data_IF_324536361155
#
_entry.id   IF_324536361155
#
_cell.length_a   1.000
_cell.length_b   1.000
_cell.length_c   1.000
_cell.angle_alpha   90.00
_cell.angle_beta   90.00
_cell.angle_gamma   90.00
#
_symmetry.space_group_name_H-M   'P 1'
#
loop_
_entity.id
_entity.type
_entity.pdbx_description
1 polymer ?
#
# COMPACT_ATOMS: atom_id res chain seq x y z
N UNK A 1 -23.31 9.44 3.51
CA UNK A 1 -22.97 8.45 2.48
C UNK A 1 -22.02 8.41 2.19
N UNK A 2 -20.77 7.79 2.53
CA UNK A 2 -19.56 7.61 2.25
C UNK A 2 -19.45 7.49 0.49
N UNK A 3 -18.63 8.59 0.24
CA UNK A 3 -18.52 8.90 -1.95
C UNK A 3 -17.33 7.87 -2.11
N UNK A 4 -16.70 7.22 -1.51
CA UNK A 4 -15.37 6.99 -1.92
C UNK A 4 -15.81 5.15 -1.92
N UNK A 5 -15.18 4.45 -2.88
CA UNK A 5 -15.32 3.18 -3.46
C UNK A 5 -14.49 2.26 -2.34
N UNK A 6 -14.81 1.10 -2.25
CA UNK A 6 -14.27 -0.25 -2.29
C UNK A 6 -13.46 -0.38 -2.34
N UNK A 7 -11.90 -1.08 -1.94
CA UNK A 7 -10.88 -1.35 -2.09
C UNK A 7 -10.57 -2.97 -2.37
N UNK A 8 -10.07 -3.28 -3.10
CA UNK A 8 -9.69 -5.33 -3.28
C UNK A 8 -8.86 -5.87 -2.39
N UNK A 9 -8.78 -6.39 -1.69
CA UNK A 9 -7.79 -6.87 -0.51
C UNK A 9 -7.72 -8.51 -1.13
N UNK A 10 -7.43 -9.30 -1.19
CA UNK A 10 -7.01 -10.91 -1.03
C UNK A 10 -7.44 -11.37 0.45
N UNK A 11 -8.37 -12.66 0.06
CA UNK A 11 -9.20 -13.09 1.18
C UNK A 11 -8.08 -13.57 2.07
N UNK A 12 -6.64 -14.61 1.88
CA UNK A 12 -5.71 -15.00 2.12
C UNK A 12 -5.01 -14.26 2.82
N UNK A 13 -5.18 -12.79 3.02
CA UNK A 13 -4.00 -11.70 3.95
C UNK A 13 -4.68 -11.51 5.29
N UNK A 14 -5.88 -11.78 4.86
CA UNK A 14 -6.82 -11.52 6.66
C UNK A 14 -7.09 -13.22 7.12
N UNK A 15 -7.14 -14.31 6.21
CA UNK A 15 -7.24 -15.57 6.76
C UNK A 15 -5.69 -16.07 7.40
N UNK A 16 -4.90 -15.86 6.49
CA UNK A 16 -3.46 -16.34 6.43
C UNK A 16 -2.53 -15.65 6.71
N UNK A 17 -2.05 -14.64 6.49
CA UNK A 17 -1.40 -13.31 7.06
C UNK A 17 -1.60 -12.38 8.35
N UNK A 18 -2.89 -12.54 8.63
CA UNK A 18 -3.08 -12.03 10.04
C UNK A 18 -3.42 -10.08 10.11
N UNK A 19 -3.67 -10.16 8.51
CA UNK A 19 -3.79 -8.55 8.49
C UNK A 19 -5.27 -8.10 9.23
N UNK A 20 -5.41 -6.90 9.73
CA UNK A 20 -6.40 -6.92 10.56
C UNK A 20 -6.99 -5.18 9.77
N UNK A 21 -8.23 -4.93 9.76
CA UNK A 21 -8.91 -3.27 9.64
C UNK A 21 -8.96 -2.68 11.34
N UNK A 22 -8.49 -1.23 11.65
CA UNK A 22 -7.95 -0.80 10.37
C UNK A 22 -6.51 -0.70 10.28
N UNK A 23 -6.38 -0.68 8.99
CA UNK A 23 -4.42 -1.43 8.77
C UNK A 23 -4.01 -0.12 9.70
N UNK A 24 -2.39 -0.74 10.13
CA UNK A 24 -1.64 -0.32 11.18
C UNK A 24 -1.12 1.37 10.03
N UNK A 25 -0.07 2.41 11.09
CA UNK A 25 0.48 3.61 10.76
C UNK A 25 1.22 2.97 9.60
N UNK A 26 2.15 1.78 10.07
CA UNK A 26 3.07 1.41 9.21
C UNK A 26 3.25 1.18 7.79
N UNK A 27 2.01 0.03 7.61
CA UNK A 27 1.29 -0.66 6.51
C UNK A 27 0.39 0.40 6.08
N UNK A 28 0.00 1.37 6.18
CA UNK A 28 -0.64 2.71 5.13
C UNK A 28 0.64 3.49 4.83
N UNK A 29 1.72 3.34 5.76
CA UNK A 29 2.56 4.53 4.89
C UNK A 29 3.35 3.56 3.87
N UNK A 30 3.42 2.35 3.53
CA UNK A 30 4.46 1.51 2.56
C UNK A 30 3.23 1.58 1.58
N UNK A 31 1.98 1.49 1.62
CA UNK A 31 1.29 1.76 0.83
C UNK A 31 1.36 2.90 -0.02
N UNK A 32 1.08 4.18 1.00
CA UNK A 32 1.10 5.06 0.45
C UNK A 32 2.76 5.75 -0.16
N UNK A 33 3.88 5.03 0.22
CA UNK A 33 4.96 5.09 -0.33
C UNK A 33 4.79 4.36 -1.79
N UNK A 34 4.56 3.49 -2.11
CA UNK A 34 4.44 2.72 -2.94
C UNK A 34 3.33 3.01 -4.06
N UNK A 35 2.81 4.39 -3.62
CA UNK A 35 1.58 4.50 -4.70
C UNK A 35 0.62 3.33 -5.24
N UNK A 36 0.60 1.99 -4.11
CA UNK A 36 -0.41 1.03 -4.62
C UNK A 36 -1.14 0.61 -3.87
N UNK A 37 -2.17 0.58 -4.61
CA UNK A 37 -3.58 -0.40 -3.61
C UNK A 37 -2.97 -1.93 -3.01
N UNK A 38 -3.67 -2.48 -1.55
CA UNK A 38 -2.71 -3.41 -0.72
C UNK A 38 -2.65 -4.71 -1.60
N UNK A 39 -3.81 -5.22 -2.64
CA UNK A 39 -3.87 -6.07 -3.69
C UNK A 39 -3.17 -5.70 -5.12
N UNK A 40 -2.48 -4.66 -5.58
CA UNK A 40 -1.65 -4.72 -6.31
C UNK A 40 -0.31 -5.25 -6.19
N UNK A 41 0.18 -5.41 -4.82
CA UNK A 41 1.13 -6.32 -4.38
C UNK A 41 0.87 -7.38 -4.07
N UNK A 42 1.72 -7.84 -4.40
CA UNK A 42 1.52 -9.74 -4.21
C UNK A 42 1.44 -10.02 -3.08
N UNK A 43 1.33 -11.17 -2.38
CA UNK A 43 0.81 -11.70 -1.27
C UNK A 43 2.28 -11.73 -0.65
N UNK A 44 3.12 -12.57 -0.84
CA UNK A 44 4.62 -12.53 -0.41
C UNK A 44 4.67 -10.96 -0.14
N UNK A 45 4.76 -9.96 -0.24
CA UNK A 45 5.04 -8.78 -0.67
C UNK A 45 4.29 -8.07 1.12
N UNK A 46 3.01 -8.70 1.36
CA UNK A 46 2.09 -8.61 1.83
C UNK A 46 2.45 -8.58 3.51
N UNK A 47 3.34 -10.50 3.54
CA UNK A 47 3.82 -11.06 4.31
C UNK A 47 4.59 -9.99 4.84
N UNK A 48 5.98 -9.76 3.50
CA UNK A 48 7.21 -8.84 4.29
C UNK A 48 6.78 -8.05 5.06
N UNK A 49 5.07 -7.09 4.72
CA UNK A 49 5.25 -5.49 5.56
C UNK A 49 4.81 -6.21 6.70
N UNK A 50 4.15 -7.52 7.30
CA UNK A 50 3.44 -7.47 8.01
C UNK A 50 4.42 -8.18 8.94
N UNK A 51 5.30 -9.49 8.06
CA UNK A 51 6.43 -10.05 9.10
C UNK A 51 7.32 -8.89 10.28
N UNK A 52 7.73 -7.95 9.20
CA UNK A 52 8.92 -6.87 9.33
C UNK A 52 7.93 -5.88 10.56
N UNK A 53 7.02 -5.19 10.34
CA UNK A 53 6.39 -4.57 11.59
C UNK A 53 5.97 -5.27 13.01
N UNK A 54 5.89 -6.99 12.90
CA UNK A 54 5.84 -7.76 14.09
C UNK A 54 7.19 -7.82 14.68
N UNK A 55 8.33 -8.40 13.91
CA UNK A 55 9.55 -7.94 14.25
C UNK A 55 10.35 -7.06 15.18
N UNK A 56 9.85 -5.51 14.42
CA UNK A 56 10.18 -4.47 14.79
C UNK A 56 9.63 -4.21 16.11
N UNK A 57 8.69 -4.38 16.52
CA UNK A 57 7.55 -4.81 17.91
C UNK A 57 8.38 -5.48 18.70
N UNK A 58 8.56 -6.51 17.96
CA UNK A 58 9.01 -7.61 19.10
C UNK A 58 10.57 -7.46 19.85
N UNK A 59 11.24 -7.11 18.78
CA UNK A 59 12.88 -6.15 18.95
C UNK A 59 12.84 -4.57 19.52
N UNK A 60 11.85 -4.42 20.25
CA UNK A 60 11.82 -2.78 20.36
C UNK A 60 11.78 -1.80 19.54
N UNK A 61 11.58 -1.84 18.59
CA UNK A 61 11.84 -0.53 17.62
C UNK A 61 10.64 -0.15 16.73
N UNK A 62 10.94 1.16 16.32
CA UNK A 62 9.87 1.55 15.59
C UNK A 62 9.88 1.03 13.75
N UNK A 63 9.37 0.29 13.13
CA UNK A 63 9.55 0.15 11.75
C UNK A 63 9.32 1.09 11.11
N UNK A 64 9.86 1.62 10.13
CA UNK A 64 10.43 2.69 9.13
C UNK A 64 10.39 2.19 8.10
N UNK A 65 9.86 3.43 6.78
CA UNK A 65 10.19 3.25 5.92
C UNK A 65 11.25 2.72 4.91
N UNK A 66 12.39 3.81 5.46
CA UNK A 66 14.09 3.99 5.16
C UNK A 66 14.57 2.29 5.37
N UNK A 67 14.13 1.61 6.45
CA UNK A 67 14.50 0.50 7.02
C UNK A 67 14.14 -0.24 6.41
N UNK A 68 12.62 -0.36 5.91
CA UNK A 68 12.27 -1.31 5.36
C UNK A 68 12.55 -1.37 4.19
N UNK A 69 12.63 -0.58 3.32
CA UNK A 69 12.89 -0.47 1.82
C UNK A 69 14.75 -0.65 1.51
N UNK A 70 15.81 -0.72 3.03
CA UNK A 70 17.10 -1.04 2.63
C UNK A 70 16.88 -2.75 2.99
N UNK A 71 16.06 -3.33 3.82
CA UNK A 71 15.80 -4.96 3.99
C UNK A 71 15.19 -5.00 2.28
N UNK A 72 13.90 -4.53 1.64
CA UNK A 72 12.72 -4.68 0.78
C UNK A 72 13.17 -4.24 -0.26
N UNK A 73 13.43 -4.75 -1.67
CA UNK A 73 13.81 -4.04 -3.15
C UNK A 73 12.24 -4.07 -3.63
N UNK A 74 11.71 -3.56 -4.58
CA UNK A 74 10.77 -3.23 -5.23
C UNK A 74 10.73 -4.36 -6.41
N UNK A 75 10.46 -5.36 -6.94
CA UNK A 75 10.39 -6.21 -8.04
C UNK A 75 9.21 -5.79 -9.06
N UNK A 76 9.25 -6.13 -10.15
CA UNK A 76 7.78 -5.98 -11.18
C UNK A 76 8.07 -6.53 -11.94
N UNK A 77 6.78 -7.62 -11.72
CA UNK A 77 7.03 -8.59 -12.29
C UNK A 77 5.98 -7.91 -13.66
N UNK A 78 6.66 -9.01 -15.27
CA UNK A 78 6.39 -8.32 -16.21
C UNK A 78 5.58 -9.92 -16.71
N UNK A 79 4.30 -9.31 -17.02
CA UNK A 79 3.68 -10.85 -17.57
C UNK A 79 3.97 -11.45 -18.93
N UNK A 80 3.88 -12.20 -18.89
CA UNK A 80 4.72 -12.68 -20.39
C UNK A 80 3.48 -13.04 -21.65
N UNK A 81 4.11 -12.02 -22.68
CA UNK A 81 3.44 -11.56 -23.57
C UNK A 81 3.38 -10.13 -24.21
N UNK A 82 2.07 -9.92 -24.49
CA UNK A 82 2.37 -8.27 -25.59
C UNK A 82 2.59 -7.16 -24.06
N UNK A 83 3.98 -6.91 -23.89
CA UNK A 83 4.31 -6.33 -22.95
C UNK A 83 4.48 -4.82 -23.10
N UNK A 84 3.49 -3.82 -23.78
CA UNK A 84 2.88 -3.12 -23.85
C UNK A 84 2.11 -2.63 -23.27
N UNK A 85 1.00 -2.93 -22.88
CA UNK A 85 -0.11 -2.94 -22.15
C UNK A 85 -0.29 -4.15 -21.14
N UNK A 86 0.56 -5.15 -20.72
CA UNK A 86 -0.22 -5.60 -18.98
C UNK A 86 1.01 -5.14 -18.48
N UNK A 87 0.25 -4.90 -16.88
CA UNK A 87 1.44 -4.63 -15.55
C UNK A 87 0.68 -5.94 -14.80
N UNK A 88 2.19 -6.55 -14.23
CA UNK A 88 1.88 -7.41 -13.14
C UNK A 88 1.42 -7.15 -12.45
N UNK A 89 1.53 -7.82 -11.01
CA UNK A 89 2.14 -7.29 -9.71
C UNK A 89 3.11 -6.76 -9.28
N UNK A 90 3.28 -6.23 -8.39
CA UNK A 90 4.23 -5.66 -7.53
C UNK A 90 4.90 -6.20 -6.64
N UNK A 91 5.98 -6.94 -6.34
CA UNK A 91 6.56 -7.75 -5.38
C UNK A 91 7.85 -6.89 -4.90
N UNK A 92 7.59 -7.74 -3.93
CA UNK A 92 9.02 -6.57 -2.99
C UNK A 92 10.37 -8.20 -3.20
N UNK A 93 11.35 -8.06 -2.85
CA UNK A 93 13.24 -9.06 -2.66
C UNK A 93 13.40 -8.74 -1.96
N UNK A 94 13.56 -9.63 -0.75
CA UNK A 94 14.22 -9.38 0.70
C UNK A 94 15.88 -9.19 -0.10
N UNK A 95 16.72 -8.11 0.55
CA UNK A 95 18.13 -8.15 -0.10
C UNK A 95 18.67 -9.10 0.68
N UNK A 96 18.76 -9.71 2.13
CA UNK A 96 18.88 -10.95 3.10
C UNK A 96 17.29 -11.52 3.17
N UNK A 97 17.70 -12.57 3.31
CA UNK A 97 16.77 -13.89 3.30
C UNK A 97 16.00 -13.69 5.13
N UNK A 98 15.81 -12.81 5.24
CA UNK A 98 15.23 -12.35 7.33
C UNK A 98 13.51 -13.22 7.04
N UNK A 99 13.04 -13.77 6.19
CA UNK A 99 11.85 -14.63 6.24
C UNK A 99 11.98 -15.74 5.76
N UNK A 100 12.23 -16.62 5.66
CA UNK A 100 12.69 -17.89 4.62
C UNK A 100 11.46 -18.22 4.61
N UNK A 101 10.69 -18.16 5.77
CA UNK A 101 9.17 -18.91 5.64
C UNK A 101 8.00 -18.13 4.52
N UNK A 102 8.66 -17.20 3.83
CA UNK A 102 7.80 -16.52 3.06
C UNK A 102 8.99 -16.68 1.70
N UNK A 103 9.64 -17.53 1.55
CA UNK A 103 10.63 -17.99 0.19
C UNK A 103 9.58 -18.92 -0.73
N UNK A 104 9.00 -19.29 -0.19
CA UNK A 104 7.72 -20.32 -1.17
C UNK A 104 6.48 -19.07 -1.34
N UNK A 105 5.83 -19.63 -2.93
CA UNK A 105 5.68 -18.65 -3.41
C UNK A 105 4.35 -18.56 -3.18
N UNK A 106 3.30 -17.83 -2.60
CA UNK A 106 1.85 -18.23 -2.66
C UNK A 106 0.74 -18.21 -3.66
N UNK A 107 0.59 -19.89 -3.97
CA UNK A 107 -0.19 -20.00 -5.39
C UNK A 107 -1.94 -20.54 -4.85
N UNK A 108 -2.57 -19.83 -6.34
CA UNK A 108 -4.18 -19.89 -5.84
C UNK A 108 -4.57 -18.42 -5.20
N UNK A 109 -3.89 -17.82 -4.92
CA UNK A 109 -4.27 -16.31 -4.01
C UNK A 109 -5.47 -15.57 -5.21
N UNK A 110 -5.26 -16.06 -6.13
CA UNK A 110 -5.69 -15.10 -7.27
C UNK A 110 -7.80 -15.21 -7.45
N UNK A 111 -7.73 -16.61 -6.33
CA UNK A 111 -8.71 -17.17 -6.79
C UNK A 111 -10.12 -16.41 -5.94
N UNK A 112 -10.04 -15.69 -5.10
CA UNK A 112 -10.58 -15.21 -3.89
C UNK A 112 -10.35 -13.57 -3.39
N UNK A 113 -11.28 -12.93 -3.32
CA UNK A 113 -10.71 -11.27 -2.82
C UNK A 113 -11.63 -10.59 -1.89
N UNK A 114 -11.77 -10.16 -0.98
CA UNK A 114 -12.59 -8.88 -0.46
C UNK A 114 -12.98 -7.61 -0.67
N UNK A 115 -13.68 -6.66 -1.07
CA UNK A 115 -14.11 -5.82 -1.28
C UNK A 115 -14.36 -4.88 -0.04
N UNK A 116 -13.06 -4.70 0.73
CA UNK A 116 -13.38 -3.44 1.99
C UNK A 116 -13.64 -2.21 1.97
N UNK A 117 -14.73 -1.91 2.60
CA UNK A 117 -15.81 -0.53 2.79
C UNK A 117 -15.95 -0.33 4.01
N UNK A 118 -15.72 0.95 4.63
CA UNK A 118 -15.88 1.74 5.47
C UNK A 118 -17.14 1.41 5.78
N UNK A 119 -18.16 1.47 6.90
CA UNK A 119 -19.18 1.53 7.51
C UNK A 119 -19.70 2.18 8.31
N UNK A 120 -18.79 3.00 9.06
CA UNK A 120 -19.02 3.98 9.55
C UNK A 120 -17.96 4.98 9.77
N UNK A 121 -18.31 6.01 10.77
CA UNK A 121 -17.29 7.18 10.61
C UNK A 121 -15.57 6.64 10.93
N UNK A 122 -15.86 6.23 12.04
CA UNK A 122 -14.14 5.54 12.57
C UNK A 122 -13.76 4.79 11.14
N UNK A 123 -14.11 3.58 10.71
CA UNK A 123 -13.54 3.22 9.44
C UNK A 123 -13.99 4.10 8.64
N UNK A 124 -14.12 5.13 8.32
CA UNK A 124 -14.30 5.99 7.07
C UNK A 124 -12.72 7.08 7.28
N UNK A 125 -12.53 7.63 8.79
CA UNK A 125 -11.32 7.99 9.07
C UNK A 125 -10.00 7.20 9.04
N UNK A 126 -9.88 5.59 9.15
CA UNK A 126 -9.09 4.83 8.75
C UNK A 126 -8.09 5.26 7.62
N UNK A 127 -9.36 5.09 6.50
CA UNK A 127 -8.71 5.26 4.93
C UNK A 127 -8.58 6.41 4.56
N UNK A 128 -9.33 7.73 5.00
CA UNK A 128 -9.19 9.01 4.66
C UNK A 128 -8.30 9.97 5.56
N UNK A 129 -7.61 10.83 5.12
CA UNK A 129 -7.62 12.01 6.19
C UNK A 129 -7.73 13.25 5.27
N UNK A 130 -7.72 14.60 5.79
CA UNK A 130 -8.94 15.92 5.78
C UNK A 130 -7.20 16.37 5.43
N UNK A 131 -7.60 17.20 4.13
CA UNK A 131 -5.88 17.91 3.72
C UNK A 131 -6.75 19.14 3.28
N UNK A 132 -5.84 20.59 3.05
CA UNK A 132 -6.32 21.70 2.45
C UNK A 132 -6.40 20.98 0.88
N UNK A 133 -7.60 21.43 0.49
CA UNK A 133 -8.21 20.99 -1.01
C UNK A 133 -6.97 21.83 -2.04
N UNK A 134 -6.96 21.63 -2.95
CA UNK A 134 -5.77 21.72 -3.74
C UNK A 134 -6.49 22.45 -5.43
N UNK A 135 -5.84 23.34 -5.53
CA UNK A 135 -5.85 23.72 -7.50
C UNK A 135 -5.39 22.88 -8.60
N UNK A 136 -5.29 23.18 -9.59
CA UNK A 136 -4.81 22.45 -10.90
C UNK A 136 -3.28 22.61 -10.70
N UNK A 137 -2.85 23.33 -10.01
CA UNK A 137 -1.41 23.81 -10.13
C UNK A 137 -0.89 22.96 -8.43
N UNK A 138 -1.96 22.23 -7.83
CA UNK A 138 -1.31 22.07 -6.28
C UNK A 138 -1.39 22.54 -5.14
N UNK A 139 -1.83 24.37 -5.85
CA UNK A 139 -1.55 25.00 -4.08
C UNK A 139 -3.22 25.28 -3.47
N UNK A 140 -2.92 25.29 -2.09
CA UNK A 140 -4.39 25.06 -1.36
C UNK A 140 -5.18 25.97 -1.48
N UNK A 141 -6.41 25.67 -2.25
CA UNK A 141 -7.54 26.17 -2.06
C UNK A 141 -7.69 27.36 -0.31
N UNK A 142 -8.24 28.46 -1.10
CA UNK A 142 -8.69 29.47 0.43
C UNK A 142 -10.24 29.63 0.01
N UNK A 143 -11.42 29.61 1.00
CA UNK A 143 -12.41 30.29 1.17
C UNK A 143 -12.41 31.59 1.47
N UNK A 144 -13.93 32.28 0.86
CA UNK A 144 -14.06 33.60 1.04
C UNK A 144 -13.44 34.14 2.25
N UNK A 145 -13.63 33.31 3.20
CA UNK A 145 -13.65 33.50 4.86
C UNK A 145 -11.98 33.58 5.00
N UNK A 146 -11.04 33.68 4.07
CA UNK A 146 -9.79 33.61 4.41
C UNK A 146 -9.31 32.16 4.60
N UNK A 147 -10.49 31.02 5.27
CA UNK A 147 -9.62 29.72 5.77
C UNK A 147 -9.29 28.58 4.57
N UNK A 148 -8.73 27.91 4.92
CA UNK A 148 -8.38 26.58 3.77
C UNK A 148 -9.68 25.73 3.40
N UNK A 149 -9.95 25.70 2.36
CA UNK A 149 -11.25 24.62 2.27
C UNK A 149 -10.25 23.42 2.02
N UNK A 150 -11.09 22.59 2.96
CA UNK A 150 -10.49 21.12 3.36
C UNK A 150 -11.30 19.78 2.58
N UNK A 151 -10.41 19.19 2.13
CA UNK A 151 -10.96 17.89 1.33
C UNK A 151 -10.24 16.91 1.60
N UNK A 152 -11.36 15.88 1.72
CA UNK A 152 -10.67 14.26 2.02
C UNK A 152 -9.96 13.40 0.80
N UNK A 153 -8.90 13.42 1.02
CA UNK A 153 -7.63 12.25 0.56
C UNK A 153 -7.81 10.93 1.37
N UNK A 154 -7.47 9.68 -0.06
CA UNK A 154 -7.30 8.47 0.72
C UNK A 154 -5.52 8.87 1.26
N UNK A 155 -5.69 7.84 2.73
CA UNK A 155 -4.36 7.63 2.97
C UNK A 155 -3.71 6.70 1.94
N UNK A 156 -3.83 6.23 1.47
CA UNK A 156 -3.00 5.20 0.52
C UNK A 156 -4.15 4.69 -1.19
N UNK A 157 -3.75 4.73 -1.82
CA UNK A 157 -4.85 4.25 -3.14
C UNK A 157 -5.86 3.51 -2.95
N UNK A 158 -7.01 3.92 -3.43
CA UNK A 158 -8.07 2.74 -3.42
C UNK A 158 -8.30 1.62 -4.64
N UNK A 159 -7.89 2.00 -5.81
CA UNK A 159 -7.95 1.45 -6.69
C UNK A 159 -6.38 0.76 -7.17
N UNK A 160 -6.30 -0.17 -8.45
CA UNK A 160 -4.50 -0.09 -9.03
C UNK A 160 -4.92 1.00 -9.75
N UNK A 161 -3.13 1.27 -10.10
CA UNK A 161 -2.76 2.48 -10.46
C UNK A 161 -1.61 1.83 -11.47
N UNK A 162 -1.56 2.01 -13.17
CA UNK A 162 -0.86 2.31 -13.80
C UNK A 162 -0.02 2.65 -13.63
N UNK A 163 -0.06 4.12 -13.52
CA UNK A 163 1.29 5.26 -12.83
C UNK A 163 2.32 4.92 -12.40
N UNK A 164 1.90 3.90 -11.23
CA UNK A 164 3.18 3.51 -10.52
C UNK A 164 4.26 2.69 -11.36
N UNK A 165 3.77 1.92 -12.81
CA UNK A 165 4.94 1.47 -13.64
C UNK A 165 5.66 3.11 -15.03
N UNK A 166 5.04 4.06 -14.24
CA UNK A 166 5.66 5.09 -14.99
C UNK A 166 7.16 5.60 -14.38
N UNK A 167 7.35 5.23 -12.89
CA UNK A 167 8.01 5.27 -12.09
C UNK A 167 9.00 4.72 -12.44
N UNK A 168 10.41 5.22 -12.65
CA UNK A 168 11.61 4.01 -12.02
C UNK A 168 11.61 3.27 -10.82
N UNK A 169 12.10 1.78 -10.87
CA UNK A 169 12.45 1.35 -9.28
C UNK A 169 13.11 1.95 -8.46
N UNK A 170 14.08 3.05 -8.83
CA UNK A 170 14.97 4.01 -8.15
C UNK A 170 14.12 4.71 -7.44
N UNK A 171 12.83 5.58 -7.36
CA UNK A 171 12.36 6.21 -7.14
C UNK A 171 11.71 5.66 -5.71
N UNK A 172 11.95 4.05 -5.82
CA UNK A 172 11.49 3.19 -4.25
C UNK A 172 12.49 2.27 -3.39
N UNK A 173 14.29 3.29 -3.71
CA UNK A 173 15.13 2.46 -3.27
C UNK A 173 15.47 3.90 -2.03
N UNK A 174 15.84 3.11 -1.07
CA UNK A 174 16.30 3.88 0.24
C UNK A 174 17.79 3.64 -0.05
N UNK A 175 18.54 4.97 -0.53
CA UNK A 175 19.94 5.19 -0.37
C UNK A 175 20.45 5.77 0.38
N UNK A 176 21.78 5.15 1.47
CA UNK A 176 21.99 6.28 2.40
C UNK A 176 23.19 7.17 2.07
#
# INVERSE_FOLDING_TARGET
KFQWGSFPMYQFAFEQMGYRLPFSDFEVAVFRYLHLTPSQLHPNSLAFIRAFEMTAAYLGFMPTIPLFFHAFHLQRSKPKGDAANKFGWVSLKQSTKLFEMFLEFVRGFKDSYFFVKPLNSISWQSVIYQGPAKDATGAPLVGPDGRQVLEDYSRFPLSWRRSHYMKPASDFVYST
#
